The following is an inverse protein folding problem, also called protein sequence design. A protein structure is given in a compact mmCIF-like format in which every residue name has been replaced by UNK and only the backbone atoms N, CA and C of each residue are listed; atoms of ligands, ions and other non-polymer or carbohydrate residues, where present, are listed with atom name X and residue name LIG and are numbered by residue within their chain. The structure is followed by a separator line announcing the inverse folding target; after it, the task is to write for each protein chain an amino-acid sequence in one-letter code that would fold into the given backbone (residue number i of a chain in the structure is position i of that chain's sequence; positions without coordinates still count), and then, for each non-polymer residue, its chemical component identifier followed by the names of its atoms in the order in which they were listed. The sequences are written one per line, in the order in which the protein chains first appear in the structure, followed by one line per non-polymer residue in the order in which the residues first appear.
data_IF_796967900058
#
_entry.id   IF_796967900058
#
_cell.length_a   1.000
_cell.length_b   1.000
_cell.length_c   1.000
_cell.angle_alpha   90.00
_cell.angle_beta   90.00
_cell.angle_gamma   90.00
#
_symmetry.space_group_name_H-M   'P 1'
#
loop_
_entity.id
_entity.type
_entity.pdbx_description
1 polymer ?
#
# COMPACT_ATOMS: atom_id res chain seq x y z
N UNK A 1 -18.75 29.09 -26.78
CA UNK A 1 -17.58 28.49 -26.66
C UNK A 1 -17.84 28.16 -24.84
N UNK A 2 -18.37 26.89 -24.53
CA UNK A 2 -18.08 27.08 -23.09
C UNK A 2 -16.74 26.00 -22.95
N UNK A 3 -15.57 26.50 -22.20
CA UNK A 3 -14.45 26.10 -21.62
C UNK A 3 -14.84 24.53 -20.99
N UNK A 4 -14.72 23.46 -21.29
CA UNK A 4 -14.69 22.13 -20.74
C UNK A 4 -13.59 21.88 -19.77
N UNK A 5 -14.41 21.90 -18.08
CA UNK A 5 -13.33 21.56 -17.24
C UNK A 5 -12.91 20.62 -17.29
N UNK A 6 -11.98 19.65 -16.82
CA UNK A 6 -11.11 19.25 -16.36
C UNK A 6 -11.56 18.36 -15.35
N UNK A 7 -12.96 17.74 -15.34
CA UNK A 7 -13.19 17.11 -14.02
C UNK A 7 -12.79 15.62 -13.82
N UNK A 8 -11.29 15.61 -13.64
CA UNK A 8 -10.60 14.25 -13.18
C UNK A 8 -9.50 14.77 -12.62
N UNK A 9 -8.77 14.84 -11.89
CA UNK A 9 -8.30 14.08 -10.84
C UNK A 9 -8.56 13.77 -9.58
N UNK A 10 -9.71 14.09 -9.05
CA UNK A 10 -10.64 13.65 -7.70
C UNK A 10 -10.68 12.38 -7.25
N UNK A 11 -10.94 11.34 -8.17
CA UNK A 11 -11.47 10.42 -8.19
C UNK A 11 -10.34 9.30 -7.59
N UNK A 12 -9.16 9.53 -7.50
CA UNK A 12 -8.10 8.90 -7.36
C UNK A 12 -7.83 8.78 -5.79
N UNK A 13 -8.46 10.00 -5.12
CA UNK A 13 -7.71 10.12 -3.86
C UNK A 13 -8.85 9.60 -3.10
N UNK A 14 -9.85 10.06 -3.41
CA UNK A 14 -11.50 9.48 -2.77
C UNK A 14 -11.32 7.41 -2.51
N UNK A 15 -10.36 7.14 -3.47
CA UNK A 15 -10.15 5.34 -2.91
C UNK A 15 -9.60 5.07 -2.23
N UNK A 16 -8.69 6.20 -1.48
CA UNK A 16 -8.34 5.66 0.13
C UNK A 16 -8.97 6.23 0.99
N UNK A 17 -9.62 7.27 1.32
CA UNK A 17 -10.49 8.37 2.32
C UNK A 17 -12.03 8.28 1.85
N UNK A 18 -12.37 8.22 0.82
CA UNK A 18 -14.18 7.53 0.18
C UNK A 18 -13.76 5.59 -0.06
N UNK A 19 -12.83 4.94 0.79
CA UNK A 19 -12.95 3.74 0.75
C UNK A 19 -14.22 2.88 1.42
N UNK A 20 -14.85 2.09 1.33
CA UNK A 20 -15.97 1.57 2.15
C UNK A 20 -15.88 1.89 3.57
N UNK A 21 -16.41 2.89 3.98
CA UNK A 21 -16.30 2.79 5.46
C UNK A 21 -16.98 2.45 6.00
N UNK A 22 -17.29 1.10 6.92
CA UNK A 22 -18.01 0.81 7.71
C UNK A 22 -17.85 0.78 9.09
N UNK A 23 -19.53 0.69 9.85
CA UNK A 23 -19.84 1.19 10.66
C UNK A 23 -19.27 0.03 12.07
N UNK A 24 -18.78 -1.17 11.91
CA UNK A 24 -18.56 -2.11 12.69
C UNK A 24 -16.93 -2.76 11.66
N UNK A 25 -16.20 -3.42 12.75
CA UNK A 25 -14.87 -4.06 12.43
C UNK A 25 -15.30 -5.64 12.30
N UNK A 26 -14.67 -6.41 10.90
CA UNK A 26 -15.31 -8.14 11.13
C UNK A 26 -14.64 -8.81 12.21
N UNK A 27 -13.87 -8.12 13.06
CA UNK A 27 -13.65 -8.88 14.10
C UNK A 27 -12.44 -7.61 15.26
N UNK A 28 -12.58 -7.87 16.36
CA UNK A 28 -11.52 -7.34 17.62
C UNK A 28 -9.90 -7.54 16.38
N UNK A 29 -8.96 -7.25 17.32
CA UNK A 29 -7.84 -7.34 17.17
C UNK A 29 -7.21 -9.16 17.27
N UNK A 30 -6.37 -9.13 16.64
CA UNK A 30 -5.96 -10.40 16.40
C UNK A 30 -4.19 -10.47 17.30
N UNK A 31 -3.93 -11.53 18.64
CA UNK A 31 -3.24 -11.75 19.07
C UNK A 31 -1.94 -11.91 18.29
N UNK A 32 -0.91 -10.35 18.30
CA UNK A 32 0.07 -10.78 17.44
C UNK A 32 -0.17 -9.98 16.18
N UNK A 33 0.88 -8.44 16.34
CA UNK A 33 1.12 -8.02 15.03
C UNK A 33 1.91 -8.71 14.05
N UNK A 34 1.71 -8.65 12.88
CA UNK A 34 2.70 -8.77 11.79
C UNK A 34 4.18 -7.81 11.74
N UNK A 35 5.38 -7.52 12.15
CA UNK A 35 6.06 -7.12 12.17
C UNK A 35 6.90 -6.27 11.00
N UNK A 36 6.70 -7.20 9.94
CA UNK A 36 7.36 -6.86 8.82
C UNK A 36 6.25 -5.80 8.14
N UNK A 37 5.35 -5.49 8.73
CA UNK A 37 4.28 -4.44 8.49
C UNK A 37 4.88 -2.95 9.01
N UNK A 38 5.70 -2.90 10.24
CA UNK A 38 6.12 -1.84 10.55
C UNK A 38 7.36 -1.16 9.71
N UNK A 39 7.18 0.02 10.03
CA UNK A 39 8.30 0.55 8.78
C UNK A 39 7.68 1.90 8.09
N UNK A 40 7.99 2.91 7.36
CA UNK A 40 8.23 3.94 6.62
C UNK A 40 7.73 3.31 4.93
N UNK A 41 6.78 3.52 4.20
CA UNK A 41 6.04 2.99 3.16
C UNK A 41 5.38 4.20 2.32
N UNK A 42 6.14 3.88 0.77
CA UNK A 42 5.94 4.84 0.25
C UNK A 42 4.85 3.85 -1.57
N UNK A 43 4.29 4.88 -1.92
CA UNK A 43 3.66 4.53 -3.20
C UNK A 43 2.86 5.93 -3.94
N UNK A 44 3.49 6.00 -5.36
CA UNK A 44 3.12 7.41 -6.46
C UNK A 44 1.28 6.77 -6.90
N UNK A 45 0.86 7.61 -7.07
CA UNK A 45 -0.35 7.34 -7.69
C UNK A 45 0.00 7.69 -9.76
N UNK A 46 -1.12 7.63 -10.17
CA UNK A 46 -0.75 7.50 -11.89
C UNK A 46 -0.46 9.52 -12.23
N UNK A 47 -0.68 10.13 -11.43
CA UNK A 47 -0.27 11.57 -11.82
C UNK A 47 0.98 11.62 -11.06
N UNK A 48 2.10 10.51 -10.26
CA UNK A 48 3.06 11.24 -9.79
C UNK A 48 3.47 11.31 -7.96
N UNK A 49 1.70 11.89 -7.70
CA UNK A 49 1.86 12.30 -6.67
C UNK A 49 2.11 11.20 -5.73
N UNK A 50 3.38 11.44 -4.77
CA UNK A 50 4.19 10.53 -3.50
C UNK A 50 2.75 10.53 -2.19
N UNK A 51 2.64 9.66 -2.15
CA UNK A 51 1.96 9.52 -0.74
C UNK A 51 3.25 8.28 0.39
N UNK A 52 2.94 8.98 1.65
CA UNK A 52 4.16 8.22 2.58
C UNK A 52 3.10 7.99 3.23
N UNK A 53 3.44 6.51 4.01
CA UNK A 53 2.57 6.15 5.26
C UNK A 53 3.80 5.17 6.18
N UNK A 54 3.59 5.59 7.41
CA UNK A 54 4.39 5.60 8.57
C UNK A 54 3.24 4.57 9.31
N UNK A 55 4.03 3.39 9.58
CA UNK A 55 3.02 2.15 10.33
C UNK A 55 3.76 1.49 11.26
N UNK A 56 3.75 2.09 12.58
CA UNK A 56 4.28 1.89 13.83
C UNK A 56 3.63 1.08 15.06
N UNK A 57 3.97 -0.02 15.71
CA UNK A 57 3.32 -0.93 16.45
C UNK A 57 3.24 0.44 17.80
N UNK A 58 1.63 -0.03 18.29
CA UNK A 58 1.10 0.36 20.01
C UNK A 58 1.17 -0.18 21.17
N UNK A 59 1.00 -1.43 20.62
CA UNK A 59 0.80 -2.19 21.39
C UNK A 59 1.47 -3.34 20.87
N UNK A 60 0.98 -5.03 21.54
CA UNK A 60 0.92 -5.96 20.57
C UNK A 60 0.02 -6.23 19.84
N UNK A 61 -0.80 -5.56 19.49
CA UNK A 61 -2.42 -6.05 18.99
C UNK A 61 -2.60 -5.18 18.41
N UNK A 62 -2.26 -3.63 18.14
CA UNK A 62 -2.09 -2.75 17.12
C UNK A 62 -1.50 -1.72 16.66
N UNK A 63 -1.45 -1.47 15.62
CA UNK A 63 -0.95 0.11 15.40
C UNK A 63 -1.10 1.33 15.16
N UNK A 64 -0.36 2.55 14.97
CA UNK A 64 -0.82 3.61 14.44
C UNK A 64 -0.18 3.71 13.09
N UNK A 65 -0.70 4.14 12.06
CA UNK A 65 -0.99 4.06 10.74
C UNK A 65 -1.12 6.10 10.78
N UNK A 66 0.39 6.39 10.25
CA UNK A 66 0.07 8.41 9.67
C UNK A 66 -0.01 8.16 8.09
N UNK A 67 -0.97 7.86 7.58
CA UNK A 67 -0.30 8.81 5.78
C UNK A 67 -0.43 10.07 5.97
N UNK A 68 0.81 10.40 4.98
CA UNK A 68 0.83 11.73 4.76
C UNK A 68 1.50 12.20 3.32
N UNK A 69 -0.01 12.74 2.93
CA UNK A 69 0.14 13.19 1.63
C UNK A 69 0.80 14.80 1.14
N UNK A 70 1.56 14.92 0.28
CA UNK A 70 2.25 16.01 -0.19
C UNK A 70 2.82 16.84 0.97
N UNK A 71 3.40 16.48 1.74
CA UNK A 71 3.83 16.59 2.88
C UNK A 71 3.37 17.89 3.65
N UNK A 72 1.67 17.53 3.66
CA UNK A 72 0.59 18.74 4.14
C UNK A 72 -0.04 18.01 4.96
N UNK A 73 -0.94 17.32 4.30
CA UNK A 73 -1.45 15.98 5.71
C UNK A 73 -1.36 15.34 5.97
N UNK A 74 -1.81 15.30 7.29
CA UNK A 74 -1.26 14.02 7.56
C UNK A 74 -2.69 13.44 8.58
N UNK A 75 -3.24 12.11 8.36
CA UNK A 75 -4.38 11.17 8.37
C UNK A 75 -3.91 10.30 9.71
N UNK A 76 -4.34 10.20 10.79
CA UNK A 76 -3.85 8.82 11.73
C UNK A 76 -5.13 7.71 12.04
N UNK A 77 -4.46 6.92 12.03
CA UNK A 77 -5.90 5.63 11.74
C UNK A 77 -5.11 4.58 13.43
N UNK A 78 -5.81 4.35 14.05
CA UNK A 78 -5.55 3.13 15.01
C UNK A 78 -5.90 1.81 13.74
N UNK A 79 -4.89 0.70 14.04
CA UNK A 79 -5.12 -0.28 13.06
C UNK A 79 -4.63 -1.52 13.98
N UNK A 80 -5.71 -2.70 13.27
CA UNK A 80 -5.09 -3.95 13.72
C UNK A 80 -5.34 -4.94 12.30
N UNK A 81 -4.69 -6.15 12.80
CA UNK A 81 -5.27 -7.31 11.95
C UNK A 81 -6.98 -8.13 12.67
N UNK A 82 -7.69 -7.50 11.55
CA UNK A 82 -8.56 -8.69 11.85
C UNK A 82 -8.33 -10.14 11.02
N UNK A 83 -8.72 -11.76 11.54
CA UNK A 83 -8.91 -12.78 10.51
C UNK A 83 -10.59 -12.94 10.53
N UNK A 84 -10.96 -13.48 8.80
CA UNK A 84 -12.07 -13.97 8.89
C UNK A 84 -11.34 -15.50 8.01
N UNK A 85 -12.07 -16.63 8.37
CA UNK A 85 -12.15 -17.56 8.41
C UNK A 85 -10.22 -18.11 7.70
N UNK A 86 -9.31 -17.36 8.12
CA UNK A 86 -7.80 -17.72 7.83
C UNK A 86 -7.03 -16.38 7.23
N UNK A 87 -8.11 -15.60 6.62
CA UNK A 87 -8.16 -14.55 5.42
C UNK A 87 -7.67 -13.10 6.61
N UNK A 88 -6.60 -12.93 6.27
CA UNK A 88 -5.96 -11.29 7.18
C UNK A 88 -6.72 -10.10 6.24
N UNK A 89 -7.22 -9.13 7.19
CA UNK A 89 -7.59 -8.25 7.01
C UNK A 89 -7.08 -6.78 7.64
N UNK A 90 -6.67 -6.06 7.86
CA UNK A 90 -6.32 -5.00 7.75
C UNK A 90 -7.08 -3.67 8.32
N UNK A 91 -7.56 -3.78 9.39
CA UNK A 91 -9.10 -2.77 9.79
C UNK A 91 -8.08 -1.86 10.08
N UNK A 92 -8.42 -0.61 9.92
CA UNK A 92 -7.71 0.89 9.71
C UNK A 92 -9.53 1.87 10.80
N UNK A 93 -9.19 2.33 11.64
CA UNK A 93 -10.13 3.07 12.68
C UNK A 93 -9.35 4.57 12.37
N UNK A 94 -10.54 5.09 11.78
CA UNK A 94 -10.09 6.94 11.95
C UNK A 94 -10.39 7.12 13.37
N UNK A 95 -8.87 8.52 13.40
CA UNK A 95 -8.80 8.59 14.72
C UNK A 95 -8.89 10.33 14.43
N UNK A 96 -8.83 10.57 13.11
CA UNK A 96 -9.18 12.30 12.65
C UNK A 96 -10.93 12.63 12.89
N UNK A 97 -10.72 14.09 13.44
CA UNK A 97 -12.10 14.41 13.55
C UNK A 97 -12.82 14.83 12.50
N UNK A 98 -14.36 14.67 12.24
CA UNK A 98 -15.29 15.11 10.83
C UNK A 98 -15.66 13.50 10.94
N UNK A 99 -16.72 13.71 9.31
CA UNK A 99 -17.58 12.68 9.42
C UNK A 99 -17.10 11.35 8.95
N UNK A 100 -15.30 10.80 9.36
CA UNK A 100 -14.89 9.70 9.70
C UNK A 100 -14.69 9.05 10.52
N UNK A 101 -15.05 9.92 11.59
CA UNK A 101 -14.28 9.58 13.27
C UNK A 101 -15.45 8.28 13.32
N UNK A 102 -14.10 6.85 14.20
CA UNK A 102 -14.70 5.80 14.33
C UNK A 102 -15.57 4.93 13.01
N UNK A 103 -14.96 5.67 12.10
CA UNK A 103 -15.23 4.90 10.69
C UNK A 103 -14.39 3.63 10.44
N UNK A 104 -14.67 2.13 9.91
CA UNK A 104 -13.37 1.76 9.91
C UNK A 104 -13.27 1.62 8.15
N UNK A 105 -11.87 1.32 7.74
CA UNK A 105 -11.62 0.99 6.57
C UNK A 105 -10.77 -0.72 6.75
N UNK A 106 -11.51 -1.78 5.22
CA UNK A 106 -11.07 -2.29 5.06
C UNK A 106 -10.16 -3.05 4.64
N UNK A 107 -8.72 -3.72 4.37
CA UNK A 107 -7.97 -4.29 3.00
C UNK A 107 -7.34 -5.57 3.52
N UNK A 108 -7.18 -6.15 2.41
CA UNK A 108 -6.29 -6.89 2.48
C UNK A 108 -4.76 -6.44 1.81
N UNK A 109 -4.19 -6.95 2.53
CA UNK A 109 -2.52 -6.94 2.67
C UNK A 109 -1.86 -8.23 2.45
N UNK A 110 -0.84 -8.04 1.54
CA UNK A 110 -0.26 -9.47 1.38
C UNK A 110 1.20 -8.81 0.66
N UNK A 111 2.30 -9.56 1.34
CA UNK A 111 3.70 -9.48 1.06
C UNK A 111 4.15 -9.89 0.14
N UNK A 112 4.49 -9.16 -1.30
CA UNK A 112 5.07 -9.00 -2.42
C UNK A 112 6.64 -9.94 -2.11
N UNK A 113 6.85 -11.08 -3.04
CA UNK A 113 8.25 -11.36 -2.72
C UNK A 113 9.56 -10.59 -3.15
N UNK A 114 10.26 -10.28 -2.59
CA UNK A 114 11.39 -9.42 -2.05
C UNK A 114 11.99 -9.55 -3.72
N UNK A 115 11.56 -8.12 -4.90
CA UNK A 115 12.84 -8.39 -6.08
C UNK A 115 14.18 -8.84 -5.81
N UNK A 116 14.24 -9.37 -6.87
CA UNK A 116 15.86 -9.98 -6.39
C UNK A 116 16.99 -8.92 -6.04
N UNK A 117 17.26 -9.05 -5.05
CA UNK A 117 18.37 -7.77 -4.69
C UNK A 117 19.62 -7.96 -5.23
N UNK A 118 20.21 -7.31 -5.62
CA UNK A 118 21.79 -6.90 -6.37
C UNK A 118 22.57 -8.11 -5.17
N UNK A 119 23.62 -8.61 -5.60
CA UNK A 119 24.50 -9.38 -4.23
C UNK A 119 25.04 -8.68 -3.54
N UNK A 120 24.74 -8.98 -2.22
CA UNK A 120 25.30 -7.89 -1.05
C UNK A 120 24.21 -6.99 -0.25
N UNK A 121 22.69 -7.24 -1.25
CA UNK A 121 21.56 -6.31 -0.59
C UNK A 121 20.62 -6.69 -0.32
N UNK A 122 19.32 -6.13 0.96
CA UNK A 122 18.43 -6.77 0.96
C UNK A 122 17.26 -6.10 0.31
N UNK A 123 16.52 -6.94 -1.12
CA UNK A 123 16.01 -6.57 -2.20
C UNK A 123 14.35 -5.54 -0.93
N UNK A 124 14.02 -4.65 -2.11
CA UNK A 124 13.05 -3.68 -1.55
C UNK A 124 11.94 -4.35 -1.16
N UNK A 125 11.26 -4.65 0.04
CA UNK A 125 9.89 -5.10 1.09
C UNK A 125 8.96 -4.33 0.11
N UNK A 126 8.14 -5.11 -0.57
CA UNK A 126 6.81 -4.77 -1.37
C UNK A 126 5.76 -5.38 -0.52
N UNK A 127 4.67 -4.52 -0.31
CA UNK A 127 3.30 -5.24 0.43
C UNK A 127 2.25 -4.60 -0.76
N UNK A 128 1.58 -6.06 -1.34
CA UNK A 128 0.09 -4.71 -1.63
C UNK A 128 -0.89 -4.89 -0.82
N UNK A 129 -1.35 -3.39 -0.86
CA UNK A 129 -2.84 -3.43 -0.11
C UNK A 129 -4.07 -2.89 -1.21
N UNK A 130 -4.99 -3.84 -0.76
CA UNK A 130 -6.28 -4.02 -1.45
C UNK A 130 -7.46 -3.94 -0.38
N UNK A 131 -8.47 -3.14 -1.96
CA UNK A 131 -9.52 -2.61 -0.95
C UNK A 131 -10.67 -4.48 -1.42
N UNK A 132 -11.24 -4.40 -0.42
CA UNK A 132 -12.33 -5.59 -0.01
C UNK A 132 -13.90 -5.27 -0.99
N UNK A 133 -13.71 -6.14 -1.72
CA UNK A 133 -15.00 -5.99 -2.90
C UNK A 133 -16.42 -6.25 -2.22
N UNK A 134 -16.84 -5.54 -1.44
CA UNK A 134 -18.15 -5.97 -0.56
C UNK A 134 -19.00 -5.25 -1.39
N UNK A 135 -20.49 -5.43 -1.09
CA UNK A 135 -21.55 -4.54 -1.73
C UNK A 135 -21.82 -3.65 -0.72
N UNK A 136 -22.08 -2.07 -1.31
CA UNK A 136 -22.40 -1.07 -0.33
C UNK A 136 -23.62 -1.27 1.13
N UNK A 137 -24.31 -2.26 0.93
CA UNK A 137 -25.34 -2.61 1.64
C UNK A 137 -24.35 -2.64 3.21
N UNK A 138 -23.09 -3.30 2.86
CA UNK A 138 -22.86 -4.30 3.85
C UNK A 138 -21.89 -3.34 4.60
N UNK A 139 -21.76 -1.71 4.74
CA UNK A 139 -21.27 -0.72 5.44
C UNK A 139 -22.46 -0.56 6.51
N UNK A 140 -22.96 -0.75 6.93
CA UNK A 140 -23.68 -0.19 8.29
C UNK A 140 -24.07 -2.06 9.00
N UNK A 141 -23.33 -3.28 8.36
CA UNK A 141 -23.36 -3.99 9.22
C UNK A 141 -22.98 -4.42 10.21
N UNK A 142 -23.22 -4.82 11.19
CA UNK A 142 -22.70 -5.69 12.37
C UNK A 142 -21.41 -6.45 12.41
N UNK A 143 -20.57 -6.85 13.10
CA UNK A 143 -19.60 -7.44 12.91
C UNK A 143 -20.24 -8.45 12.89
N UNK A 144 -20.89 -9.41 13.15
CA UNK A 144 -21.34 -10.79 13.02
C UNK A 144 -22.10 -11.00 11.49
N UNK A 145 -22.75 -9.67 11.20
CA UNK A 145 -23.43 -10.04 9.60
C UNK A 145 -21.79 -9.24 8.76
N UNK A 146 -21.31 -8.96 8.81
CA UNK A 146 -19.94 -8.33 8.04
C UNK A 146 -19.10 -9.58 7.95
N UNK A 147 -19.01 -10.42 9.11
CA UNK A 147 -18.09 -11.66 8.38
C UNK A 147 -18.68 -12.57 7.71
N UNK A 148 -20.39 -12.87 7.61
CA UNK A 148 -20.61 -13.94 7.04
C UNK A 148 -20.75 -13.10 5.42
N UNK A 149 -20.80 -11.93 5.09
CA UNK A 149 -21.02 -11.56 3.89
C UNK A 149 -19.34 -11.50 3.24
N UNK A 150 -17.91 -11.45 4.44
CA UNK A 150 -16.65 -11.56 4.02
C UNK A 150 -16.62 -12.64 3.75
N UNK A 151 -16.96 -13.42 4.55
CA UNK A 151 -16.95 -15.64 4.28
C UNK A 151 -17.44 -16.02 2.63
N UNK A 152 -18.58 -15.40 2.83
CA UNK A 152 -19.51 -15.60 1.16
C UNK A 152 -18.74 -14.93 -0.15
N UNK A 153 -18.13 -14.24 0.51
CA UNK A 153 -17.35 -13.11 -1.49
C UNK A 153 -15.93 -14.13 -0.72
N UNK A 154 -15.39 -14.71 0.54
CA UNK A 154 -14.35 -15.49 0.35
C UNK A 154 -14.48 -17.09 -0.41
N UNK A 155 -15.63 -17.25 -0.38
CA UNK A 155 -15.77 -18.49 -0.85
C UNK A 155 -16.05 -18.57 -2.41
N UNK A 156 -16.77 -17.61 -2.87
CA UNK A 156 -17.10 -16.97 -4.15
C UNK A 156 -16.08 -16.41 -4.96
N UNK A 157 -15.12 -16.39 -4.39
CA UNK A 157 -13.63 -15.87 -4.82
C UNK A 157 -13.63 -13.77 -5.91
N UNK A 158 -14.89 -13.71 -4.50
CA UNK A 158 -14.74 -12.04 -5.18
C UNK A 158 -14.91 -10.92 -4.08
N UNK A 159 -14.30 -11.56 -3.34
CA UNK A 159 -13.69 -10.34 -1.79
C UNK A 159 -12.88 -9.52 -2.83
N UNK A 160 -12.09 -9.63 -3.57
CA UNK A 160 -10.38 -9.37 -3.89
C UNK A 160 -10.21 -8.72 -5.45
N UNK A 161 -10.27 -7.56 -6.11
CA UNK A 161 -10.32 -7.91 -7.71
C UNK A 161 -9.59 -8.81 -8.42
N UNK A 162 -9.88 -8.95 -9.45
CA UNK A 162 -9.36 -10.02 -10.39
C UNK A 162 -8.07 -10.21 -10.63
N UNK A 163 -7.05 -10.89 -9.85
CA UNK A 163 -6.05 -11.11 -10.23
C UNK A 163 -5.15 -11.00 -11.97
N UNK A 164 -4.55 -10.45 -12.62
CA UNK A 164 -4.55 -10.23 -14.08
C UNK A 164 -2.78 -10.81 -13.38
N UNK A 165 -2.79 -11.98 -13.29
CA UNK A 165 -0.77 -13.05 -13.27
C UNK A 165 -0.16 -12.28 -14.47
N UNK A 166 -1.09 -11.91 -15.48
CA UNK A 166 -0.11 -11.81 -16.68
C UNK A 166 0.34 -10.50 -16.47
N UNK A 167 -0.50 -9.26 -16.21
CA UNK A 167 0.06 -8.12 -16.25
C UNK A 167 1.10 -7.87 -14.83
N UNK A 168 0.80 -8.88 -13.94
CA UNK A 168 1.91 -9.09 -12.72
C UNK A 168 3.57 -9.41 -12.96
N UNK A 169 3.03 -10.35 -14.32
CA UNK A 169 4.69 -10.89 -14.32
C UNK A 169 5.39 -10.03 -15.43
N UNK A 170 4.47 -9.53 -16.35
CA UNK A 170 4.85 -8.36 -17.15
C UNK A 170 5.72 -7.60 -16.29
N UNK A 171 5.26 -7.09 -15.36
CA UNK A 171 5.24 -5.64 -14.58
C UNK A 171 6.87 -6.16 -13.71
N UNK A 172 6.85 -7.17 -12.93
CA UNK A 172 8.03 -8.21 -12.55
C UNK A 172 9.00 -8.12 -13.16
N UNK A 173 8.72 -8.55 -14.56
CA UNK A 173 10.13 -8.51 -15.84
C UNK A 173 10.70 -7.47 -15.94
N UNK A 174 9.71 -6.17 -15.98
CA UNK A 174 10.22 -4.47 -16.47
C UNK A 174 11.03 -4.34 -15.34
N UNK A 175 10.39 -4.55 -14.39
CA UNK A 175 11.51 -3.89 -13.23
C UNK A 175 12.80 -5.18 -12.80
N UNK A 176 12.78 -6.13 -13.04
CA UNK A 176 13.83 -6.73 -13.18
C UNK A 176 14.84 -6.26 -14.57
N UNK A 177 14.90 -5.98 -15.43
CA UNK A 177 15.13 -5.26 -16.20
C UNK A 177 15.72 -3.94 -16.10
N UNK A 178 15.04 -3.17 -15.49
CA UNK A 178 15.20 -1.81 -15.45
C UNK A 178 16.49 -1.58 -14.46
N UNK A 179 16.33 -2.61 -13.08
CA UNK A 179 17.63 -2.85 -11.75
C UNK A 179 18.82 -3.62 -12.65
N UNK A 180 19.03 -4.08 -13.99
CA UNK A 180 19.80 -4.94 -14.42
C UNK A 180 20.08 -3.60 -15.21
N UNK A 181 19.55 -2.71 -15.88
CA UNK A 181 19.88 -1.67 -16.18
C UNK A 181 20.91 -0.91 -15.42
N UNK A 182 20.20 -0.13 -14.99
CA UNK A 182 20.94 0.58 -13.39
C UNK A 182 22.31 -0.14 -13.17
N UNK A 183 22.27 -1.41 -12.79
CA UNK A 183 23.46 -2.36 -12.40
C UNK A 183 24.79 -2.17 -13.71
N UNK A 184 24.23 -2.70 -15.12
CA UNK A 184 25.33 -1.98 -15.93
C UNK A 184 25.36 -0.93 -16.09
N UNK A 185 25.34 -0.58 -15.87
CA UNK A 185 25.53 1.35 -15.86
C UNK A 185 26.51 2.02 -14.71
N UNK A 186 26.49 1.28 -13.64
CA UNK A 186 27.26 1.16 -12.56
C UNK A 186 28.71 0.81 -13.05
N UNK A 187 28.50 -0.72 -13.24
CA UNK A 187 29.64 -1.12 -13.40
C UNK A 187 30.72 -0.78 -14.70
N UNK A 188 29.77 -0.33 -15.65
CA UNK A 188 30.52 0.36 -16.16
C UNK A 188 31.41 1.76 -15.95
N UNK A 189 31.05 2.65 -14.67
CA UNK A 189 31.22 3.73 -14.48
C UNK A 189 32.71 3.49 -13.54
N UNK A 190 32.46 1.87 -13.24
CA UNK A 190 33.34 1.44 -12.22
C UNK A 190 34.86 0.90 -13.06
N UNK A 191 34.59 0.81 -14.25
CA UNK A 191 35.29 0.40 -15.33
C UNK A 191 36.02 1.25 -15.93
N UNK A 192 35.69 2.56 -16.25
CA UNK A 192 36.15 3.66 -17.19
C UNK A 192 36.62 4.79 -16.15
N UNK A 193 38.08 4.81 -15.55
CA UNK A 193 38.51 5.74 -14.98
C UNK A 193 39.10 7.10 -15.56
N UNK A 194 37.88 7.69 -15.78
CA UNK A 194 38.09 9.26 -16.53
C UNK A 194 36.82 9.96 -16.31
N UNK A 195 37.09 10.15 -15.21
CA UNK A 195 36.35 11.79 -14.69
C UNK A 195 35.82 12.53 -16.32
N UNK A 196 34.62 12.85 -16.41
CA UNK A 196 33.95 13.90 -17.07
C UNK A 196 32.74 14.05 -16.31
N UNK A 197 32.77 15.34 -15.88
CA UNK A 197 32.08 16.17 -15.13
C UNK A 197 31.04 16.67 -16.20
N UNK A 198 29.96 16.25 -16.37
CA UNK A 198 28.74 16.86 -17.22
C UNK A 198 27.19 16.30 -15.76
N UNK A 199 27.40 16.28 -14.86
CA UNK A 199 25.93 16.39 -14.45
C UNK A 199 24.67 17.27 -14.75
N UNK A 200 24.43 16.36 -16.32
CA UNK A 200 23.26 16.85 -16.63
C UNK A 200 22.46 15.76 -16.99
N UNK A 201 21.63 15.24 -15.79
CA UNK A 201 20.35 14.43 -16.73
C UNK A 201 20.75 12.48 -16.40
N UNK A 202 19.98 12.31 -15.06
CA UNK A 202 19.53 11.09 -14.95
C UNK A 202 18.39 10.74 -13.77
N UNK A 203 17.27 11.37 -14.50
CA UNK A 203 15.85 11.72 -13.73
C UNK A 203 14.51 10.80 -14.82
N UNK A 204 15.11 9.85 -15.16
CA UNK A 204 14.53 9.40 -16.09
C UNK A 204 14.65 7.59 -15.72
N UNK A 205 13.42 7.30 -14.84
CA UNK A 205 12.83 6.02 -15.33
C UNK A 205 11.76 5.32 -14.04
N UNK A 206 11.45 6.18 -13.57
CA UNK A 206 9.97 5.69 -12.79
C UNK A 206 8.79 5.59 -13.68
N UNK A 207 8.58 5.10 -14.87
CA UNK A 207 7.56 5.23 -15.72
C UNK A 207 6.57 4.33 -15.42
N UNK A 208 5.75 4.73 -15.07
CA UNK A 208 4.29 4.30 -14.74
C UNK A 208 4.15 2.46 -14.30
N UNK A 209 3.87 2.45 -13.13
CA UNK A 209 3.27 1.19 -12.17
C UNK A 209 1.91 1.44 -13.04
N UNK A 210 2.12 0.48 -13.15
CA UNK A 210 0.44 -0.09 -14.04
C UNK A 210 -0.74 -0.40 -12.69
N UNK A 211 -1.45 0.28 -12.74
CA UNK A 211 -2.58 -0.17 -11.24
C UNK A 211 -3.42 -1.44 -11.35
N UNK A 212 -3.23 -2.23 -10.84
CA UNK A 212 -3.97 -3.30 -10.24
C UNK A 212 -4.93 -2.47 -9.90
N UNK A 213 -6.45 -2.92 -10.58
CA UNK A 213 -8.02 -2.00 -10.34
C UNK A 213 -8.19 -2.34 -8.95
N UNK A 214 -8.60 -1.47 -8.00
CA UNK A 214 -8.73 -1.65 -6.70
C UNK A 214 -7.34 -2.06 -5.65
N UNK A 215 -6.21 -2.37 -6.29
CA UNK A 215 -4.84 -2.96 -5.14
C UNK A 215 -3.87 -1.50 -5.54
N UNK A 216 -3.04 -1.10 -4.42
CA UNK A 216 -1.76 -0.43 -4.50
C UNK A 216 -0.46 -0.85 -3.73
N UNK A 217 0.53 -1.16 -4.84
CA UNK A 217 1.65 -1.83 -3.94
C UNK A 217 2.36 0.10 -3.36
N UNK A 218 2.80 -0.69 -2.15
CA UNK A 218 4.16 -0.04 -1.70
C UNK A 218 5.24 -0.19 -1.43
N UNK A 219 6.25 0.50 -1.27
CA UNK A 219 7.50 0.00 -0.89
C UNK A 219 8.44 0.39 0.41
N UNK A 220 8.85 -0.43 0.71
CA UNK A 220 9.54 0.02 2.58
C UNK A 220 10.37 1.06 2.08
N UNK A 221 10.86 2.22 2.44
CA UNK A 221 11.63 3.17 2.09
C UNK A 221 12.37 3.12 3.68
N UNK A 222 12.17 3.08 5.02
CA UNK A 222 12.58 3.25 6.07
C UNK A 222 12.10 1.96 7.22
N UNK A 223 12.89 2.15 8.58
CA UNK A 223 12.28 1.64 9.19
C UNK A 223 11.66 2.42 10.18
N UNK A 224 11.06 1.94 11.37
CA UNK A 224 10.52 2.61 12.34
C UNK A 224 11.00 2.09 13.98
N UNK A 225 11.71 3.40 14.45
CA UNK A 225 12.28 2.68 15.83
C UNK A 225 11.18 2.93 17.04
N UNK A 226 10.71 2.02 18.05
CA UNK A 226 10.08 2.40 18.68
C UNK A 226 10.22 1.33 19.78
N UNK A 227 10.58 2.55 21.44
CA UNK A 227 11.09 1.97 22.63
C UNK A 227 12.79 1.31 22.61
N UNK A 228 13.67 1.81 21.30
CA UNK A 228 14.89 1.10 21.44
C UNK A 228 14.60 0.13 20.37
N UNK A 229 14.09 -0.36 20.42
CA UNK A 229 13.83 -1.11 19.22
C UNK A 229 13.85 -0.72 17.57
N UNK A 230 14.43 -1.33 16.33
CA UNK A 230 14.05 -1.32 14.91
C UNK A 230 13.29 -2.28 14.52
N UNK A 231 12.05 -1.97 14.05
CA UNK A 231 11.40 -2.53 12.78
C UNK A 231 11.45 -2.23 11.48
#
# INVERSE_FOLDING_TARGET
MLRSLPLLPVLGISLLLNGCLYDNPPSGPAASIDTWLAGQWETKDSAGHLFKTIIAPTSSDHYRVTLIQNGKSSTSFDAWISRVDGFSILTLKSLNEGLSLGKFSLFHYELLAPGTPPPGSVGPTRIRISELQLDESCRMLDSFHLRAEIRKALKGGTLLPPRDAAAELKEDKKLREASAADMAYLNDFTYSGKLRTNAKGANRSSEAREKIPGSIIWIKTGGVTLEGETF
#
